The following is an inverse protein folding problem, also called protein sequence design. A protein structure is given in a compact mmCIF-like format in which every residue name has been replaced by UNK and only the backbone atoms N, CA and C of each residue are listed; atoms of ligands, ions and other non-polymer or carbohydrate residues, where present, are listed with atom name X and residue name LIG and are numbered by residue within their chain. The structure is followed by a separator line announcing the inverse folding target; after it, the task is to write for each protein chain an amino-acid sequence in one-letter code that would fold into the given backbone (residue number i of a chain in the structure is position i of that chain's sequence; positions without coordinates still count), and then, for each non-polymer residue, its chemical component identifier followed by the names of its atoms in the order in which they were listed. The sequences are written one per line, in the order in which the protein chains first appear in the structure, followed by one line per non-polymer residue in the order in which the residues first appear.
data_IF_880100192883
#
_entry.id   IF_880100192883
#
_cell.length_a   1.000
_cell.length_b   1.000
_cell.length_c   1.000
_cell.angle_alpha   90.00
_cell.angle_beta   90.00
_cell.angle_gamma   90.00
#
_symmetry.space_group_name_H-M   'P 1'
#
loop_
_entity.id
_entity.type
_entity.pdbx_description
1 polymer ?
#
# COMPACT_ATOMS: atom_id res chain seq x y z
N UNK A 1 14.68 10.92 -14.75
CA UNK A 1 14.25 9.78 -13.84
C UNK A 1 13.11 8.58 -15.06
N UNK A 2 12.92 7.44 -14.69
CA UNK A 2 12.43 6.19 -15.06
C UNK A 2 10.84 6.81 -14.68
N UNK A 3 9.85 6.39 -15.89
CA UNK A 3 8.64 6.44 -15.42
C UNK A 3 8.03 5.38 -15.00
N UNK A 4 7.69 5.37 -14.56
CA UNK A 4 6.63 4.45 -13.86
C UNK A 4 5.58 3.73 -14.07
N UNK A 5 5.12 3.31 -15.35
CA UNK A 5 4.17 2.72 -16.13
C UNK A 5 2.59 1.88 -15.74
N UNK A 6 3.19 1.04 -14.01
CA UNK A 6 2.13 0.63 -13.13
C UNK A 6 1.23 1.23 -12.77
N UNK A 7 1.26 2.79 -12.43
CA UNK A 7 0.27 3.71 -12.30
C UNK A 7 -1.34 4.13 -13.22
N UNK A 8 -2.15 3.33 -12.76
CA UNK A 8 -3.22 3.29 -13.78
C UNK A 8 -4.06 4.54 -13.07
N UNK A 9 -5.57 4.81 -13.49
CA UNK A 9 -6.33 6.13 -13.32
C UNK A 9 -6.49 6.31 -11.46
N UNK A 10 -6.85 4.85 -11.19
CA UNK A 10 -7.74 4.82 -9.66
C UNK A 10 -6.29 3.95 -9.10
N UNK A 11 -6.07 2.85 -9.57
CA UNK A 11 -5.48 2.16 -8.84
C UNK A 11 -3.01 1.75 -9.49
N UNK A 12 -2.71 1.01 -8.87
CA UNK A 12 -1.72 0.77 -9.48
C UNK A 12 -1.36 -1.06 -9.86
N UNK A 13 -1.49 -1.28 -11.21
CA UNK A 13 -1.31 -2.46 -11.68
C UNK A 13 0.21 -2.69 -12.52
N UNK A 14 0.78 -3.52 -12.76
CA UNK A 14 1.92 -4.08 -13.12
C UNK A 14 2.09 -5.34 -13.77
N UNK A 15 2.66 -5.60 -14.64
CA UNK A 15 3.22 -6.60 -15.08
C UNK A 15 4.56 -7.27 -14.10
N UNK A 16 4.84 -8.04 -13.52
CA UNK A 16 5.72 -8.60 -12.78
C UNK A 16 6.72 -8.84 -13.38
N UNK A 17 7.90 -8.16 -12.38
CA UNK A 17 9.50 -8.09 -12.80
C UNK A 17 9.81 -6.72 -13.65
N UNK A 18 8.96 -6.64 -14.47
CA UNK A 18 9.43 -5.56 -15.43
C UNK A 18 8.99 -4.03 -14.89
N UNK A 19 7.46 -3.76 -14.92
CA UNK A 19 6.57 -2.69 -14.69
C UNK A 19 6.65 -2.86 -13.01
N UNK A 20 6.38 -3.72 -11.96
CA UNK A 20 6.08 -3.91 -11.07
C UNK A 20 7.10 -5.09 -10.18
N UNK A 21 7.66 -4.50 -9.29
CA UNK A 21 8.36 -5.74 -8.52
C UNK A 21 8.78 -4.99 -7.09
N UNK A 22 9.80 -5.68 -5.56
CA UNK A 22 9.54 -5.43 -4.61
C UNK A 22 10.54 -3.72 -4.44
N UNK A 23 11.51 -3.36 -5.28
CA UNK A 23 12.00 -2.16 -5.51
C UNK A 23 10.72 -1.13 -5.48
N UNK A 24 9.86 -1.02 -6.55
CA UNK A 24 8.81 -0.05 -7.25
C UNK A 24 8.05 -0.16 -5.83
N UNK A 25 7.53 -1.22 -5.14
CA UNK A 25 7.02 -1.29 -4.32
C UNK A 25 6.91 -0.61 -2.87
N UNK A 26 8.56 -0.82 -2.72
CA UNK A 26 9.52 0.15 -1.63
C UNK A 26 9.35 1.22 -1.63
N UNK A 27 9.08 1.58 -3.16
CA UNK A 27 9.10 2.97 -3.22
C UNK A 27 7.79 3.76 -3.34
N UNK A 28 6.56 2.90 -3.84
CA UNK A 28 5.62 3.37 -3.27
C UNK A 28 4.93 3.46 -2.24
N UNK A 29 5.37 2.34 -0.95
CA UNK A 29 5.28 2.95 0.22
C UNK A 29 6.12 4.31 0.94
N UNK A 30 7.77 4.15 0.30
CA UNK A 30 8.07 5.71 0.47
C UNK A 30 7.21 7.02 -0.16
N UNK A 31 6.78 6.58 -1.25
CA UNK A 31 6.19 7.85 -1.78
C UNK A 31 4.70 7.98 -1.39
N UNK A 32 4.09 7.09 -1.06
CA UNK A 32 2.60 7.50 0.19
C UNK A 32 3.15 7.81 1.29
N UNK A 33 3.75 7.36 2.31
CA UNK A 33 4.16 8.03 3.85
C UNK A 33 4.97 9.40 3.33
N UNK A 34 5.69 9.76 2.55
CA UNK A 34 6.08 11.34 2.01
C UNK A 34 5.18 12.61 2.03
N UNK A 35 4.10 11.57 1.38
CA UNK A 35 3.10 12.59 0.60
C UNK A 35 1.65 12.91 1.39
N UNK A 36 1.15 12.00 2.18
CA UNK A 36 0.14 12.11 3.14
C UNK A 36 0.62 11.87 4.06
N UNK A 37 1.70 11.61 4.70
CA UNK A 37 2.07 11.50 6.47
C UNK A 37 1.31 10.91 7.25
N UNK A 38 0.59 10.27 7.20
CA UNK A 38 -0.20 9.05 8.14
C UNK A 38 0.64 8.42 9.10
N UNK A 39 0.00 8.74 10.54
CA UNK A 39 0.84 8.22 11.59
C UNK A 39 0.58 6.49 11.56
N UNK A 40 -0.40 6.49 11.23
CA UNK A 40 -0.73 4.28 10.96
C UNK A 40 -1.85 4.08 9.92
N UNK A 41 -1.50 2.70 9.13
CA UNK A 41 -2.48 2.56 7.96
C UNK A 41 -2.26 0.80 8.28
N UNK A 42 -3.39 0.65 7.70
CA UNK A 42 -3.61 -0.77 7.09
C UNK A 42 -3.59 -1.65 6.40
N UNK A 43 -2.34 -2.98 6.11
CA UNK A 43 -2.00 -3.14 4.64
C UNK A 43 -2.43 -4.92 4.81
N UNK A 44 -2.63 -5.20 3.82
CA UNK A 44 -3.20 -6.90 3.44
C UNK A 44 -2.62 -7.29 1.82
N UNK A 45 -2.96 -8.62 1.81
CA UNK A 45 -2.90 -8.90 0.17
C UNK A 45 -3.43 -9.84 -0.18
N UNK A 46 -3.56 -10.40 -1.23
CA UNK A 46 -4.73 -11.25 -1.78
C UNK A 46 -3.45 -12.71 -1.80
N UNK A 47 -4.50 -13.66 -2.20
CA UNK A 47 -3.62 -15.37 -2.59
C UNK A 47 -2.54 -15.36 -3.36
N UNK A 48 -2.36 -13.98 -4.25
CA UNK A 48 -0.89 -14.57 -5.33
C UNK A 48 0.13 -14.77 -4.42
N UNK A 49 0.95 -15.52 -5.23
CA UNK A 49 2.49 -15.49 -4.59
C UNK A 49 3.01 -14.77 -4.55
N UNK A 50 3.08 -13.44 -5.02
CA UNK A 50 4.05 -12.07 -5.15
C UNK A 50 3.77 -11.39 -3.88
N UNK A 51 1.93 -11.62 -3.59
CA UNK A 51 1.41 -10.35 -2.93
C UNK A 51 2.24 -9.99 -1.53
N UNK A 52 2.75 -11.24 -0.82
CA UNK A 52 3.35 -11.52 0.55
C UNK A 52 5.16 -10.58 0.75
N UNK A 53 5.64 -10.60 -0.66
CA UNK A 53 7.04 -10.23 -0.95
C UNK A 53 6.35 -8.56 -1.18
N UNK A 54 5.88 -8.44 -2.12
CA UNK A 54 5.26 -6.79 -2.31
C UNK A 54 4.92 -5.88 -1.38
N UNK A 55 4.16 -6.88 -0.23
CA UNK A 55 3.33 -6.46 0.96
C UNK A 55 4.30 -5.85 1.72
N UNK A 56 5.48 -6.70 2.17
CA UNK A 56 6.38 -6.68 2.94
C UNK A 56 7.30 -5.38 2.38
N UNK A 57 7.74 -5.64 1.65
CA UNK A 57 8.60 -4.13 0.43
C UNK A 57 7.60 -3.13 0.36
N UNK A 58 6.23 -2.93 0.44
CA UNK A 58 5.75 -1.70 0.78
C UNK A 58 5.96 -1.29 1.81
N UNK A 59 5.65 -1.86 2.75
CA UNK A 59 6.06 -2.10 4.38
C UNK A 59 6.98 -1.48 4.83
N UNK A 60 7.73 -1.85 4.11
CA UNK A 60 9.46 -0.98 4.80
C UNK A 60 9.19 0.00 4.21
N UNK A 61 9.17 0.04 2.87
CA UNK A 61 8.35 1.71 2.24
C UNK A 61 7.62 2.61 3.59
N UNK A 62 6.49 2.44 3.68
CA UNK A 62 5.71 2.94 4.61
C UNK A 62 6.84 3.55 6.07
N UNK A 63 6.92 2.23 6.85
CA UNK A 63 7.83 2.37 8.06
C UNK A 63 9.16 3.35 7.71
N UNK A 64 9.65 3.33 6.64
CA UNK A 64 10.93 4.70 6.41
C UNK A 64 10.57 5.56 6.43
N UNK A 65 9.45 5.79 5.79
CA UNK A 65 8.34 7.29 5.72
C UNK A 65 8.17 7.87 7.30
N UNK A 66 8.31 6.95 8.08
CA UNK A 66 7.69 7.42 9.83
C UNK A 66 6.11 6.66 10.36
N UNK A 67 5.59 5.58 9.10
CA UNK A 67 4.21 5.65 9.23
C UNK A 67 4.07 4.03 9.78
N UNK A 68 3.24 4.31 10.79
CA UNK A 68 3.21 2.61 11.64
C UNK A 68 2.05 1.64 10.73
N UNK A 69 2.42 0.13 10.19
CA UNK A 69 1.79 -0.69 9.16
C UNK A 69 0.96 -1.66 10.73
N UNK A 70 0.01 -2.03 10.32
CA UNK A 70 -0.55 -3.11 10.37
C UNK A 70 -1.28 -3.73 9.35
N UNK A 71 -0.54 -4.72 9.28
CA UNK A 71 -0.63 -6.32 8.47
C UNK A 71 -1.45 -7.36 8.97
N UNK A 72 -2.66 -7.23 8.05
CA UNK A 72 -4.09 -8.01 8.38
C UNK A 72 -3.71 -9.56 7.59
N UNK A 73 -2.25 -9.75 6.79
CA UNK A 73 -1.98 -11.15 6.22
C UNK A 73 -2.87 -11.20 4.40
N UNK A 74 -3.46 -12.44 4.88
CA UNK A 74 -4.32 -12.52 3.53
C UNK A 74 -5.84 -12.36 3.87
N UNK A 75 -5.97 -11.22 2.51
CA UNK A 75 -7.19 -9.93 2.81
C UNK A 75 -7.78 -10.05 1.53
N UNK A 76 -9.19 -9.73 1.54
CA UNK A 76 -10.19 -8.52 0.49
C UNK A 76 -9.87 -7.75 0.19
N UNK A 77 -10.03 -6.84 -0.47
CA UNK A 77 -9.88 -5.28 -0.83
C UNK A 77 -11.05 -5.03 0.49
N UNK A 78 -12.46 -5.29 0.44
CA UNK A 78 -13.45 -4.92 1.11
C UNK A 78 -13.24 -5.08 2.98
N UNK A 79 -12.17 -6.36 2.87
CA UNK A 79 -11.65 -5.78 4.39
C UNK A 79 -10.63 -4.92 4.82
N UNK A 80 -9.92 -4.73 3.89
CA UNK A 80 -9.00 -3.45 3.88
C UNK A 80 -9.54 -2.00 3.89
N UNK A 81 -10.86 -1.90 3.38
CA UNK A 81 -11.54 -0.55 3.71
C UNK A 81 -12.36 -0.64 4.57
N UNK A 82 -12.96 -2.40 5.26
CA UNK A 82 -13.34 -1.74 6.54
C UNK A 82 -12.43 -2.03 7.97
N UNK A 83 -11.34 -2.75 7.48
CA UNK A 83 -10.43 -2.23 8.54
C UNK A 83 -9.94 -1.00 8.95
N UNK A 84 -9.94 0.04 7.48
CA UNK A 84 -9.14 1.29 7.70
C UNK A 84 -10.42 2.41 8.34
N UNK A 85 -11.65 1.92 8.00
CA UNK A 85 -12.65 2.56 8.50
C UNK A 85 -13.02 2.24 10.20
N UNK A 86 -12.90 0.87 10.57
CA UNK A 86 -13.29 0.02 11.54
C UNK A 86 -11.85 0.62 12.78
N UNK A 87 -10.56 0.52 12.56
CA UNK A 87 -9.69 0.83 13.42
C UNK A 87 -9.57 2.36 13.56
N UNK A 88 -10.37 3.05 12.89
CA UNK A 88 -9.88 4.70 12.51
C UNK A 88 -8.39 4.82 12.24
N UNK A 89 -7.92 3.89 11.47
CA UNK A 89 -6.89 4.71 10.70
C UNK A 89 -6.61 5.77 9.71
N UNK A 90 -5.12 5.96 9.32
CA UNK A 90 -4.90 7.25 8.07
C UNK A 90 -5.64 7.01 6.72
N UNK A 91 -5.15 5.13 6.71
CA UNK A 91 -5.38 4.77 5.51
C UNK A 91 -5.23 3.26 5.71
N UNK A 92 -5.36 2.92 4.25
CA UNK A 92 -5.08 0.94 3.83
C UNK A 92 -4.91 1.30 2.86
N UNK A 93 -4.21 -0.23 2.13
CA UNK A 93 -3.38 -0.61 0.89
C UNK A 93 -3.66 -2.09 0.32
N UNK A 94 -4.26 -2.38 0.18
CA UNK A 94 -5.10 -3.56 -0.48
C UNK A 94 -3.44 -3.98 -1.67
N UNK A 95 -2.71 -4.91 -1.78
CA UNK A 95 -1.90 -5.80 -2.46
C UNK A 95 -2.48 -6.46 -3.67
N UNK A 96 -2.56 -6.56 -4.55
CA UNK A 96 -3.93 -7.39 -5.28
C UNK A 96 -3.86 -7.03 -6.87
N UNK A 97 -3.76 -7.75 -7.76
CA UNK A 97 -4.27 -7.43 -9.09
C UNK A 97 -5.84 -8.10 -9.13
N UNK A 98 -6.28 -8.23 -8.27
CA UNK A 98 -7.53 -8.89 -8.80
C UNK A 98 -7.68 -9.86 -9.51
N UNK A 99 -8.46 -9.69 -10.33
CA UNK A 99 -8.56 -10.88 -11.52
C UNK A 99 -7.77 -10.62 -12.88
N UNK A 100 -6.63 -9.70 -12.74
CA UNK A 100 -5.74 -9.83 -13.59
C UNK A 100 -4.96 -11.29 -13.99
N UNK A 101 -4.25 -11.47 -14.83
CA UNK A 101 -3.44 -13.00 -15.30
C UNK A 101 -2.30 -13.18 -14.28
N UNK A 102 -1.63 -14.36 -13.47
CA UNK A 102 -1.02 -14.56 -12.76
C UNK A 102 -0.07 -13.58 -12.63
N UNK A 103 0.76 -13.16 -14.45
CA UNK A 103 2.23 -12.31 -13.90
C UNK A 103 1.62 -10.97 -14.03
N UNK A 104 0.37 -10.64 -13.04
CA UNK A 104 0.51 -9.14 -12.57
C UNK A 104 0.47 -9.19 -11.22
N UNK A 105 0.73 -7.93 -10.92
CA UNK A 105 0.20 -7.59 -9.30
C UNK A 105 -0.03 -5.86 -9.50
N UNK A 106 -0.05 -5.64 -8.35
CA UNK A 106 -1.10 -4.41 -8.08
C UNK A 106 -1.22 -4.08 -6.75
N UNK A 107 -1.62 -2.89 -6.54
CA UNK A 107 -1.96 -1.99 -5.14
C UNK A 107 -3.43 -1.36 -5.45
N UNK A 108 -4.25 -1.39 -4.68
CA UNK A 108 -5.49 -0.22 -4.28
C UNK A 108 -5.31 0.51 -3.27
N UNK A 109 -4.97 1.71 -3.19
CA UNK A 109 -4.73 2.82 -1.74
C UNK A 109 -6.27 3.74 -1.39
N UNK A 110 -6.32 3.53 -0.32
CA UNK A 110 -7.40 4.33 0.29
C UNK A 110 -6.52 5.53 1.54
N UNK A 111 -7.24 6.45 1.60
CA UNK A 111 -7.18 7.38 2.76
C UNK A 111 -7.98 7.04 3.85
N UNK A 112 -8.15 8.06 4.83
CA UNK A 112 -8.61 8.12 6.26
C UNK A 112 -10.30 8.18 5.76
N UNK A 113 -11.20 7.27 6.62
CA UNK A 113 -12.50 6.71 6.48
C UNK A 113 -12.62 5.61 4.76
N UNK A 114 -11.73 5.26 4.86
CA UNK A 114 -11.41 3.93 3.32
C UNK A 114 -11.44 5.08 2.11
N UNK A 115 -11.47 6.43 2.13
CA UNK A 115 -11.70 7.12 0.83
C UNK A 115 -10.91 6.83 -0.43
N UNK A 116 -11.04 6.14 -1.51
CA UNK A 116 -10.13 5.61 -2.64
C UNK A 116 -9.09 7.18 -2.78
N UNK A 117 -7.78 6.73 -3.87
CA UNK A 117 -7.28 7.53 -3.88
C UNK A 117 -7.15 7.31 -5.81
N UNK A 118 -7.52 8.46 -6.04
CA UNK A 118 -7.43 7.90 -7.49
C UNK A 118 -5.94 9.30 -8.37
N UNK A 119 -6.08 9.76 -9.31
CA UNK A 119 -5.01 10.63 -10.05
C UNK A 119 -5.34 11.73 -9.79
N UNK A 120 -6.28 12.26 -9.49
CA UNK A 120 -6.32 13.71 -9.16
C UNK A 120 -6.78 13.82 -7.76
N UNK A 121 -6.60 12.73 -6.82
CA UNK A 121 -6.66 12.83 -5.61
C UNK A 121 -5.64 12.89 -4.93
N UNK A 122 -4.65 12.06 -5.42
CA UNK A 122 -3.01 11.99 -4.77
C UNK A 122 -2.02 10.82 -5.57
N UNK A 123 -2.72 10.02 -6.46
CA UNK A 123 -1.95 8.54 -6.72
C UNK A 123 -0.81 9.27 -7.73
N UNK A 124 -0.79 9.93 -8.58
CA UNK A 124 -0.10 11.20 -9.38
C UNK A 124 1.12 11.94 -8.44
N UNK A 125 0.97 12.09 -7.39
CA UNK A 125 1.93 12.41 -6.56
C UNK A 125 2.64 11.81 -6.09
N UNK A 126 1.89 10.44 -5.74
CA UNK A 126 2.60 9.49 -5.14
C UNK A 126 3.71 8.86 -6.59
N UNK A 127 3.09 8.97 -7.34
CA UNK A 127 3.88 8.48 -8.74
C UNK A 127 4.34 9.15 -8.79
N UNK A 128 4.75 10.13 -8.87
CA UNK A 128 6.03 11.46 -9.14
C UNK A 128 7.05 11.14 -7.80
N UNK A 129 6.53 10.86 -7.22
CA UNK A 129 7.52 10.96 -5.44
C UNK A 129 8.30 9.53 -5.50
N UNK A 130 7.73 8.71 -6.31
CA UNK A 130 8.20 7.21 -6.60
C UNK A 130 8.79 7.15 -7.66
N UNK A 131 8.70 8.04 -9.02
CA UNK A 131 9.60 8.00 -9.91
C UNK A 131 10.61 9.01 -9.60
N UNK A 132 10.84 9.91 -8.78
CA UNK A 132 12.42 10.74 -8.64
C UNK A 132 13.05 9.71 -7.87
N UNK A 133 12.35 8.83 -7.01
CA UNK A 133 13.61 8.02 -5.80
C UNK A 133 14.55 9.16 -4.86
N UNK A 134 13.98 10.43 -4.79
CA UNK A 134 15.04 11.09 -4.01
C UNK A 134 14.73 11.20 -2.62
N UNK A 135 14.31 9.83 -1.83
CA UNK A 135 13.87 10.13 -0.49
C UNK A 135 15.06 11.11 0.45
N UNK A 136 14.48 11.49 1.55
CA UNK A 136 15.61 11.58 2.75
C UNK A 136 15.91 10.47 3.39
N UNK A 137 16.91 10.72 3.81
CA UNK A 137 17.80 9.23 4.76
C UNK A 137 16.61 8.82 5.61
N UNK A 138 16.43 7.80 6.20
CA UNK A 138 15.64 6.81 7.25
C UNK A 138 16.21 7.24 8.50
N UNK A 139 15.32 7.92 8.91
CA UNK A 139 15.49 8.37 10.21
C UNK A 139 15.05 7.38 11.49
N UNK A 140 15.99 6.46 11.79
CA UNK A 140 15.61 5.55 12.89
C UNK A 140 15.11 5.59 14.00
N UNK A 141 15.31 6.80 14.27
CA UNK A 141 14.24 7.44 15.35
C UNK A 141 13.01 7.66 14.84
N UNK A 142 12.73 7.60 13.98
CA UNK A 142 11.35 7.97 13.55
C UNK A 142 10.55 7.40 12.49
N UNK A 143 10.86 5.94 12.74
CA UNK A 143 10.50 4.61 11.74
C UNK A 143 9.96 4.35 12.46
N UNK A 144 8.61 4.11 11.46
CA UNK A 144 7.73 3.13 12.14
C UNK A 144 7.69 1.87 12.17
N UNK A 145 6.21 1.16 13.05
CA UNK A 145 6.53 -0.17 13.36
C UNK A 145 5.65 -1.01 12.00
N UNK A 146 5.82 -2.33 12.38
CA UNK A 146 4.86 -3.08 12.08
C UNK A 146 4.74 -4.52 12.33
N UNK A 147 3.22 -4.17 13.12
CA UNK A 147 2.19 -5.35 13.83
C UNK A 147 1.23 -6.25 12.87
N UNK A 148 1.43 -7.77 13.21
CA UNK A 148 0.36 -8.25 12.54
C UNK A 148 -0.53 -8.14 13.57
N UNK A 149 -2.38 -7.96 12.92
CA UNK A 149 -3.22 -8.07 13.79
C UNK A 149 -4.25 -9.15 12.99
N UNK A 150 -5.76 -9.13 13.03
CA UNK A 150 -6.60 -9.81 12.40
C UNK A 150 -8.22 -9.10 12.86
N UNK A 151 -8.79 -8.61 11.91
CA UNK A 151 -9.71 -8.03 12.18
C UNK A 151 -10.60 -8.38 11.94
N UNK A 152 -10.69 -9.95 11.63
CA UNK A 152 -11.65 -11.23 10.43
C UNK A 152 -13.35 -11.31 10.90
N UNK A 153 -12.86 -11.29 12.99
CA UNK A 153 -14.62 -11.57 13.32
C UNK A 153 -15.33 -10.44 13.31
N UNK A 154 -14.66 -8.95 13.26
CA UNK A 154 -15.41 -7.76 13.06
C UNK A 154 -15.38 -7.92 12.18
N UNK A 155 -15.09 -7.89 11.12
CA UNK A 155 -15.60 -7.48 9.55
C UNK A 155 -16.76 -9.01 9.42
N UNK A 156 -16.82 -10.10 9.98
CA UNK A 156 -17.61 -10.97 9.87
C UNK A 156 -18.92 -10.52 10.55
N UNK A 157 -19.02 -9.65 11.95
CA UNK A 157 -19.74 -9.64 12.93
C UNK A 157 -20.30 -8.33 11.98
N UNK A 158 -20.39 -7.47 11.00
CA UNK A 158 -20.51 -6.42 10.21
C UNK A 158 -20.85 -6.54 9.49
N UNK A 159 -21.34 -7.72 8.60
CA UNK A 159 -21.76 -8.25 7.46
C UNK A 159 -23.35 -8.33 7.81
#
# INVERSE_FOLDING_TARGET
MTQLTCFKAYDIRGELGEELNEDIAYRIGRAYGEFLKPKTIVVGGDVRLTSESLKLALARGLMDAGTDVLDIGLSGTEEIYFATFYLGVDGGIEVTASHNPMNYNGMKLVRENAKPISGDTGLRDIQRLAEENQFAPVDASRRGTLRQISVLQEYVDHL
#
